data_IF_318964342906
#
_entry.id   IF_318964342906
#
_cell.length_a   1.000
_cell.length_b   1.000
_cell.length_c   1.000
_cell.angle_alpha   90.00
_cell.angle_beta   90.00
_cell.angle_gamma   90.00
#
_symmetry.space_group_name_H-M   'P 1'
#
loop_
_entity.id
_entity.type
_entity.pdbx_description
1 polymer ?
#
# COMPACT_ATOMS: atom_id res chain seq x y z
N UNK A 1 13.82 20.39 47.13
CA UNK A 1 12.25 20.51 46.34
C UNK A 1 12.31 21.03 45.04
N UNK A 2 11.94 20.21 43.79
CA UNK A 2 10.89 19.90 43.34
C UNK A 2 10.25 21.08 43.27
N UNK A 3 10.09 21.53 42.04
CA UNK A 3 8.80 21.88 41.00
C UNK A 3 9.26 22.97 39.93
N UNK A 4 9.46 22.87 38.48
CA UNK A 4 8.67 22.04 37.49
C UNK A 4 9.51 22.14 36.44
N UNK A 5 9.21 20.85 35.96
CA UNK A 5 9.96 20.55 34.41
C UNK A 5 8.82 20.99 33.29
N UNK A 6 8.75 22.18 32.78
CA UNK A 6 7.83 22.52 31.23
C UNK A 6 8.69 21.83 30.22
N UNK A 7 8.85 20.36 30.60
CA UNK A 7 8.60 19.88 29.07
C UNK A 7 7.39 19.88 28.38
N UNK A 8 6.68 20.88 27.79
CA UNK A 8 5.61 20.60 27.07
C UNK A 8 5.54 19.40 26.05
N UNK A 9 5.15 18.38 26.17
CA UNK A 9 4.53 17.20 25.40
C UNK A 9 4.67 17.72 24.57
N UNK A 10 5.80 17.28 23.46
CA UNK A 10 5.97 16.26 22.34
C UNK A 10 5.51 15.08 22.43
N UNK A 11 4.05 14.84 22.68
CA UNK A 11 3.16 13.65 22.46
C UNK A 11 2.72 13.77 21.00
N UNK A 12 3.48 14.08 19.98
CA UNK A 12 3.23 13.56 18.51
C UNK A 12 4.28 12.48 18.71
N UNK A 13 3.55 11.36 18.46
CA UNK A 13 3.70 9.95 18.24
C UNK A 13 4.95 9.74 17.19
N UNK A 14 5.75 9.46 17.70
CA UNK A 14 7.70 9.54 16.85
C UNK A 14 7.16 8.37 15.75
N UNK A 15 5.49 7.69 15.67
CA UNK A 15 5.69 6.60 14.52
C UNK A 15 4.61 7.07 14.22
N UNK A 16 4.22 7.44 13.10
CA UNK A 16 3.78 7.97 11.69
C UNK A 16 2.28 6.27 12.55
N UNK A 17 1.49 6.55 12.82
CA UNK A 17 0.39 5.08 13.02
C UNK A 17 -0.55 4.93 12.32
N UNK A 18 -1.57 4.39 11.84
CA UNK A 18 -2.36 4.43 10.62
C UNK A 18 -3.66 4.79 11.65
N UNK A 19 -4.79 5.04 10.70
CA UNK A 19 -5.69 5.41 11.25
C UNK A 19 -6.88 4.55 11.05
N UNK A 20 -7.60 4.19 12.15
CA UNK A 20 -9.13 3.34 12.26
C UNK A 20 -9.98 3.43 11.50
N UNK A 21 -10.43 3.03 10.71
CA UNK A 21 -11.65 2.53 9.45
C UNK A 21 -12.55 1.98 9.61
N UNK A 22 -13.63 1.12 9.14
CA UNK A 22 -14.90 0.76 9.01
C UNK A 22 -14.79 0.25 8.07
N UNK A 23 -15.27 0.97 6.40
CA UNK A 23 -14.54 1.32 5.04
C UNK A 23 -13.84 1.46 4.29
N UNK A 24 -13.76 1.20 2.89
CA UNK A 24 -12.71 2.13 1.95
C UNK A 24 -13.29 3.77 2.14
N UNK A 25 -14.26 3.93 2.42
CA UNK A 25 -14.93 5.52 2.11
C UNK A 25 -14.12 6.23 3.51
N UNK A 26 -13.69 5.98 4.52
CA UNK A 26 -13.17 6.36 5.63
C UNK A 26 -11.67 6.81 4.96
N UNK A 27 -11.08 5.83 3.90
CA UNK A 27 -9.89 5.83 3.63
C UNK A 27 -9.98 7.12 2.89
N UNK A 28 -9.09 8.14 3.19
CA UNK A 28 -9.38 9.15 1.65
C UNK A 28 -8.77 8.67 0.38
N UNK A 29 -8.67 9.22 -0.85
CA UNK A 29 -8.61 9.32 -2.28
C UNK A 29 -6.94 7.99 -2.32
N UNK A 30 -7.33 7.02 -3.06
CA UNK A 30 -6.23 6.53 -3.25
C UNK A 30 -5.89 5.06 -1.54
N UNK A 31 -6.61 5.72 -0.89
CA UNK A 31 -6.73 4.49 0.16
C UNK A 31 -7.74 3.62 0.71
N UNK A 32 -7.22 2.44 0.83
CA UNK A 32 -8.23 1.41 1.04
C UNK A 32 -8.58 0.79 2.64
N UNK A 33 -9.37 0.67 3.12
CA UNK A 33 -9.84 0.19 4.40
C UNK A 33 -9.58 -1.47 4.80
N UNK A 34 -8.28 -1.38 5.44
CA UNK A 34 -8.02 -3.36 5.33
C UNK A 34 -8.52 -3.79 6.25
N UNK A 35 -9.19 -4.89 6.78
CA UNK A 35 -10.35 -5.48 7.77
C UNK A 35 -10.69 -4.85 8.92
N UNK A 36 -10.90 -3.78 8.67
CA UNK A 36 -11.78 -2.37 9.51
C UNK A 36 -10.92 -1.90 10.68
N UNK A 37 -8.97 -2.02 10.62
CA UNK A 37 -8.21 -1.55 11.36
C UNK A 37 -7.24 -0.53 10.48
N UNK A 38 -7.20 -0.54 9.40
CA UNK A 38 -6.16 0.38 9.06
C UNK A 38 -6.41 1.24 7.54
N UNK A 39 -6.51 2.31 7.45
CA UNK A 39 -6.06 3.01 5.95
C UNK A 39 -4.76 3.26 5.53
N UNK A 40 -4.98 1.90 4.10
CA UNK A 40 -3.76 2.13 3.40
C UNK A 40 -3.47 2.34 2.35
N UNK A 41 -2.47 3.30 1.88
CA UNK A 41 -2.09 3.88 0.24
C UNK A 41 -2.02 2.59 -0.71
N UNK A 42 -2.16 2.38 -1.86
CA UNK A 42 -2.02 1.18 -3.25
C UNK A 42 -3.08 0.58 -3.34
N UNK A 43 -4.36 1.73 -3.48
CA UNK A 43 -5.41 1.10 -4.33
C UNK A 43 -5.87 1.96 -5.53
N UNK A 44 -6.78 1.20 -6.67
CA UNK A 44 -7.47 1.95 -7.47
C UNK A 44 -8.94 1.96 -7.03
N UNK A 45 -9.59 2.99 -7.41
CA UNK A 45 -11.09 2.64 -6.88
C UNK A 45 -11.69 2.00 -8.10
N UNK A 46 -12.41 1.29 -8.06
CA UNK A 46 -13.30 0.72 -8.82
C UNK A 46 -14.69 0.73 -8.27
N UNK A 47 -15.46 1.77 -8.99
CA UNK A 47 -17.09 2.17 -8.55
C UNK A 47 -16.59 1.81 -6.52
N UNK A 48 -17.42 1.07 -6.12
CA UNK A 48 -17.18 0.89 -4.70
C UNK A 48 -16.36 0.60 -3.93
N UNK A 49 -15.70 -0.04 -4.79
CA UNK A 49 -14.61 -0.92 -4.56
C UNK A 49 -13.16 -1.10 -4.66
N UNK A 50 -11.70 -0.89 -3.79
CA UNK A 50 -10.90 -0.97 -4.00
C UNK A 50 -9.95 -2.01 -4.53
N UNK A 51 -9.64 -2.26 -5.71
CA UNK A 51 -8.91 -2.94 -6.64
C UNK A 51 -7.41 -2.62 -6.84
N UNK A 52 -6.78 -3.97 -6.26
CA UNK A 52 -4.78 -3.54 -6.78
C UNK A 52 -5.03 -2.75 -7.92
N UNK A 53 -4.22 -1.82 -7.90
CA UNK A 53 -4.21 -1.24 -9.24
C UNK A 53 -3.09 -1.28 -10.55
N UNK A 54 -2.60 -2.61 -9.93
CA UNK A 54 -1.38 -3.56 -11.15
C UNK A 54 -1.90 -4.15 -11.74
N UNK A 55 -3.09 -5.27 -11.61
CA UNK A 55 -3.84 -5.72 -12.23
C UNK A 55 -5.17 -4.93 -13.35
N UNK A 56 -4.96 -3.89 -13.20
CA UNK A 56 -6.64 -2.86 -13.83
C UNK A 56 -5.30 -1.82 -14.95
N UNK A 57 -4.67 -1.88 -15.97
CA UNK A 57 -4.17 -1.21 -16.36
C UNK A 57 -4.69 -0.17 -17.48
N UNK A 58 -4.64 0.87 -17.05
CA UNK A 58 -5.08 2.09 -17.81
C UNK A 58 -6.83 2.21 -17.49
N UNK A 59 -7.02 1.34 -16.35
CA UNK A 59 -8.61 0.93 -15.90
C UNK A 59 -8.82 0.08 -15.28
N UNK A 60 -10.10 -0.08 -14.57
CA UNK A 60 -10.65 -0.81 -14.06
C UNK A 60 -11.22 -2.42 -15.11
N UNK A 61 -10.53 -3.79 -14.50
CA UNK A 61 -10.37 -4.57 -15.45
C UNK A 61 -9.90 -4.27 -16.70
N UNK A 62 -8.97 -3.24 -17.02
CA UNK A 62 -8.16 -3.63 -18.34
C UNK A 62 -6.85 -3.83 -18.07
N UNK A 63 -6.74 -4.80 -19.21
CA UNK A 63 -5.02 -5.83 -19.13
C UNK A 63 -4.37 -5.01 -20.46
N UNK A 64 -3.27 -5.18 -20.01
CA UNK A 64 -2.27 -4.73 -21.17
C UNK A 64 -2.47 -5.56 -22.86
N UNK A 65 -1.67 -5.13 -24.10
CA UNK A 65 -1.51 -5.66 -24.74
C UNK A 65 -0.56 -6.75 -24.65
N UNK A 66 -0.85 -8.43 -25.67
CA UNK A 66 0.42 -9.32 -25.51
C UNK A 66 1.57 -8.55 -25.89
N UNK A 67 2.14 -8.92 -25.04
CA UNK A 67 4.33 -8.13 -24.84
C UNK A 67 4.37 -7.53 -24.39
N UNK A 68 3.09 -6.85 -23.96
CA UNK A 68 3.46 -5.50 -22.41
C UNK A 68 2.67 -5.64 -21.40
N UNK A 69 3.79 -4.75 -20.42
CA UNK A 69 3.66 -5.17 -18.99
C UNK A 69 2.65 -3.58 -18.22
N UNK A 70 2.21 -4.30 -17.64
CA UNK A 70 1.18 -3.17 -16.05
C UNK A 70 2.40 -2.22 -15.68
N UNK A 71 3.12 -1.60 -16.38
CA UNK A 71 3.98 0.18 -15.30
C UNK A 71 3.12 0.87 -14.74
N UNK A 72 2.98 1.15 -13.80
CA UNK A 72 2.68 2.07 -13.23
C UNK A 72 1.03 2.54 -13.67
N UNK A 73 0.03 1.45 -14.12
CA UNK A 73 -0.86 1.51 -14.03
C UNK A 73 -1.79 1.71 -15.69
N UNK A 74 -0.02 1.59 -16.50
CA UNK A 74 -0.08 2.21 -18.30
C UNK A 74 0.99 0.81 -18.28
N UNK A 75 0.32 0.57 -19.61
CA UNK A 75 0.70 -0.25 -20.29
C UNK A 75 2.22 0.20 -21.27
N UNK A 76 3.30 -0.38 -20.89
CA UNK A 76 4.75 -0.25 -21.32
C UNK A 76 5.57 -1.35 -21.77
N UNK A 77 5.99 -1.40 -22.80
CA UNK A 77 6.82 -2.58 -23.22
C UNK A 77 7.89 -3.03 -21.90
N UNK A 78 8.17 -2.67 -20.81
CA UNK A 78 9.27 -2.88 -20.07
C UNK A 78 8.41 -2.58 -18.76
N UNK A 79 8.75 -2.95 -17.78
CA UNK A 79 8.63 -2.41 -16.42
C UNK A 79 9.61 -0.64 -16.27
N UNK A 80 8.79 -0.22 -15.20
CA UNK A 80 9.82 1.06 -14.72
C UNK A 80 11.32 0.77 -14.21
N UNK A 81 12.39 1.76 -13.91
CA UNK A 81 13.57 0.74 -13.61
C UNK A 81 13.30 0.62 -12.42
N UNK A 82 12.35 1.33 -11.27
CA UNK A 82 12.24 0.73 -9.79
C UNK A 82 11.53 -0.58 -9.86
N UNK A 83 10.91 -0.95 -11.01
CA UNK A 83 9.56 -2.01 -10.73
C UNK A 83 10.67 -3.34 -11.04
N UNK A 84 9.78 -4.43 -10.86
CA UNK A 84 10.07 -5.76 -10.83
C UNK A 84 9.05 -6.46 -11.89
N UNK A 85 9.31 -7.00 -12.91
CA UNK A 85 8.18 -7.74 -14.11
C UNK A 85 7.59 -8.69 -13.20
N UNK A 86 6.80 -9.32 -12.68
CA UNK A 86 5.88 -9.97 -12.01
C UNK A 86 5.10 -10.77 -12.97
N UNK A 87 5.62 -11.19 -13.60
CA UNK A 87 4.20 -12.07 -14.41
C UNK A 87 3.81 -11.30 -15.52
N UNK A 88 3.85 -10.17 -16.29
CA UNK A 88 2.81 -9.53 -17.10
C UNK A 88 2.57 -8.00 -16.08
N UNK A 89 2.68 -7.70 -14.69
CA UNK A 89 2.72 -6.90 -14.42
C UNK A 89 3.95 -6.44 -13.07
N UNK A 90 4.01 -4.77 -13.09
CA UNK A 90 5.74 -4.34 -12.55
C UNK A 90 4.75 -3.83 -11.10
N UNK A 91 5.72 -4.80 -10.04
CA UNK A 91 5.79 -4.24 -8.77
C UNK A 91 6.81 -3.83 -8.43
N UNK A 92 6.89 -2.64 -6.97
CA UNK A 92 7.58 -2.64 -6.49
C UNK A 92 7.60 -3.49 -5.29
N UNK A 93 8.83 -4.43 -5.60
CA UNK A 93 9.07 -5.57 -4.43
C UNK A 93 9.47 -4.65 -3.09
N UNK A 94 9.93 -2.99 -2.68
CA UNK A 94 10.10 -2.89 -1.48
C UNK A 94 8.67 -2.28 -0.67
N UNK A 95 7.77 -2.24 -1.75
CA UNK A 95 6.17 -1.29 -1.31
C UNK A 95 5.22 -1.96 -1.71
N UNK A 96 5.26 -3.04 -2.51
CA UNK A 96 3.86 -3.66 -2.33
C UNK A 96 3.66 -4.74 -1.64
N UNK A 97 2.81 -4.79 -0.72
CA UNK A 97 2.36 -5.70 0.40
C UNK A 97 2.32 -7.33 -0.61
N UNK A 98 1.53 -7.48 -1.76
CA UNK A 98 1.08 -8.97 -2.07
C UNK A 98 2.71 -9.28 -2.70
N UNK A 99 3.35 -8.58 -3.22
CA UNK A 99 4.78 -9.05 -4.14
C UNK A 99 5.85 -8.31 -2.85
N UNK A 100 5.87 -8.36 -1.63
CA UNK A 100 6.69 -7.98 -0.83
C UNK A 100 8.63 -8.89 -0.92
N UNK A 101 9.39 -8.15 -1.22
CA UNK A 101 10.80 -9.08 -1.60
C UNK A 101 10.81 -9.47 -2.48
N UNK A 102 10.05 -10.39 -2.62
CA UNK A 102 9.89 -10.94 -4.19
C UNK A 102 8.68 -11.27 -5.06
N UNK A 103 8.23 -11.78 -6.29
CA UNK A 103 7.13 -11.91 -7.05
C UNK A 103 6.17 -12.72 -6.43
N UNK A 104 6.48 -14.02 -5.73
CA UNK A 104 6.29 -14.91 -5.58
C UNK A 104 6.01 -14.97 -3.93
N UNK A 105 5.97 -13.92 -3.47
CA UNK A 105 5.59 -13.82 -1.69
C UNK A 105 4.08 -13.72 -1.55
N UNK A 106 4.18 -14.86 -0.28
CA UNK A 106 2.40 -14.69 -0.24
C UNK A 106 2.35 -13.13 0.34
N UNK A 107 0.82 -12.44 0.25
CA UNK A 107 0.64 -11.13 0.63
C UNK A 107 1.20 -11.19 2.55
N UNK A 108 1.49 -10.03 2.56
CA UNK A 108 1.61 -9.29 3.61
C UNK A 108 0.68 -9.95 4.78
N UNK A 109 0.97 -9.83 5.86
CA UNK A 109 -0.21 -10.09 6.80
C UNK A 109 -1.41 -8.80 7.22
N UNK A 110 -2.51 -9.07 7.71
CA UNK A 110 -3.49 -8.05 7.33
C UNK A 110 -3.38 -6.86 8.31
N UNK A 111 -2.04 -6.80 9.47
CA UNK A 111 -1.73 -5.94 10.40
C UNK A 111 -0.07 -5.86 10.22
N UNK A 112 0.21 -5.96 8.61
CA UNK A 112 1.32 -5.49 8.43
C UNK A 112 1.37 -4.77 6.57
N UNK A 113 2.49 -4.09 6.68
CA UNK A 113 2.84 -3.44 4.83
C UNK A 113 4.39 -3.92 4.64
N UNK A 114 4.65 -3.34 3.64
CA UNK A 114 5.92 -3.85 3.11
C UNK A 114 6.89 -2.26 3.24
N UNK A 115 7.70 -2.73 3.87
CA UNK A 115 8.98 -1.41 4.22
C UNK A 115 10.08 -2.66 3.84
N UNK A 116 10.91 -1.98 2.55
CA UNK A 116 12.06 -2.36 2.30
C UNK A 116 11.98 -3.70 1.75
N UNK A 117 10.68 -4.23 1.56
CA UNK A 117 11.00 -5.58 1.15
C UNK A 117 10.84 -6.27 2.27
N UNK A 118 10.21 -5.70 3.63
CA UNK A 118 10.22 -6.74 4.72
C UNK A 118 8.57 -6.67 4.94
N UNK A 119 7.76 -7.49 5.31
CA UNK A 119 6.55 -7.43 6.17
C UNK A 119 6.60 -6.82 7.11
N UNK A 120 6.08 -5.47 7.65
CA UNK A 120 6.44 -5.14 9.07
C UNK A 120 4.67 -5.00 9.43
N UNK A 121 4.53 -4.99 10.89
CA UNK A 121 3.29 -4.62 11.39
C UNK A 121 3.71 -2.94 11.46
N UNK A 122 2.03 -2.72 11.21
CA UNK A 122 1.34 -1.50 11.10
C UNK A 122 0.60 -1.03 12.44
N UNK A 123 1.37 0.18 12.98
CA UNK A 123 0.62 0.02 14.54
C UNK A 123 -0.20 0.82 14.56
N UNK A 124 -1.72 0.73 14.75
CA UNK A 124 -2.78 1.88 14.62
C UNK A 124 -3.26 2.12 15.40
N UNK A 125 -3.32 3.63 15.34
CA UNK A 125 -4.18 4.71 16.48
C UNK A 125 -5.55 4.41 16.57
N UNK A 126 -5.78 4.28 18.64
CA UNK A 126 -7.04 4.40 18.45
C UNK A 126 -7.54 5.51 19.69
#
# INVERSE_FOLDING_TARGET
>A
MRLLALALLLLGCEKPCALLCSNDTDCGPGAYCLNQSACLLDCLRCGNNCVESVANCTGCGIACPTGQKCSRGRCADACASDLTDCAGSCYDLKTDRYHCGRCDAPPCAHDQNCVQGVCTKVDVCG
#
